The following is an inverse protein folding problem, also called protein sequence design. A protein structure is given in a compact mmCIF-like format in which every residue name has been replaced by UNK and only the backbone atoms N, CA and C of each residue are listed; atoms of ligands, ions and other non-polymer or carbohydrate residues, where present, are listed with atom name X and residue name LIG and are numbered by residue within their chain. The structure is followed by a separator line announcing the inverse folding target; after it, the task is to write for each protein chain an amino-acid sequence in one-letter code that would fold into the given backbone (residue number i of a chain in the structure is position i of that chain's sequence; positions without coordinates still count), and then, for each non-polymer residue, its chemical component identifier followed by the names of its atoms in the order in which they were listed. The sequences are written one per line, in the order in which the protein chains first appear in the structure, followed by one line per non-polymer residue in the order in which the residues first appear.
data_IF_662987621429
#
_entry.id   IF_662987621429
#
_cell.length_a   1.000
_cell.length_b   1.000
_cell.length_c   1.000
_cell.angle_alpha   90.00
_cell.angle_beta   90.00
_cell.angle_gamma   90.00
#
_symmetry.space_group_name_H-M   'P 1'
#
loop_
_entity.id
_entity.type
_entity.pdbx_description
1 polymer ?
#
# COMPACT_ATOMS: atom_id res chain seq x y z
N UNK A 1 24.10 5.17 2.05
CA UNK A 1 23.53 3.93 2.24
C UNK A 1 22.13 4.80 1.78
N UNK A 2 21.43 3.44 0.88
CA UNK A 2 19.87 4.43 0.69
C UNK A 2 18.63 2.94 1.68
N UNK A 3 18.29 3.42 2.40
CA UNK A 3 17.73 2.89 3.30
C UNK A 3 16.36 2.27 2.76
N UNK A 4 16.48 1.01 3.45
CA UNK A 4 15.64 0.13 2.30
C UNK A 4 13.83 1.22 2.37
N UNK A 5 13.73 1.01 1.09
CA UNK A 5 12.42 1.67 1.11
C UNK A 5 11.07 0.51 1.67
N UNK A 6 10.33 1.54 2.43
CA UNK A 6 9.62 0.70 3.41
C UNK A 6 8.65 -0.38 2.27
N UNK A 7 8.66 -1.48 3.33
CA UNK A 7 7.58 -2.72 2.41
C UNK A 7 6.05 -2.45 1.79
N UNK A 8 5.91 -3.06 1.30
CA UNK A 8 4.05 -2.76 1.07
C UNK A 8 3.25 -2.58 2.23
N UNK A 9 3.66 -3.69 3.23
CA UNK A 9 2.84 -3.79 4.25
C UNK A 9 2.89 -2.21 5.18
N UNK A 10 3.89 -2.10 5.37
CA UNK A 10 4.41 -1.02 6.14
C UNK A 10 3.61 -0.05 5.67
N UNK A 11 4.23 0.56 4.40
CA UNK A 11 3.18 2.03 3.94
C UNK A 11 1.33 1.63 4.08
N UNK A 12 1.13 0.69 3.89
CA UNK A 12 -0.51 0.47 3.87
C UNK A 12 -1.07 0.46 5.39
N UNK A 13 -0.18 0.17 6.56
CA UNK A 13 -0.32 0.54 7.71
C UNK A 13 -0.34 1.79 8.19
N UNK A 14 0.72 2.37 7.61
CA UNK A 14 1.09 3.63 8.13
C UNK A 14 -0.44 4.32 7.32
N UNK A 15 -1.02 4.51 5.99
CA UNK A 15 -1.98 5.12 5.15
C UNK A 15 -3.21 4.50 6.32
N UNK A 16 -3.25 3.42 6.53
CA UNK A 16 -4.39 3.59 7.55
C UNK A 16 -4.71 4.34 8.59
N UNK A 17 -3.39 4.20 9.81
CA UNK A 17 -3.65 5.37 10.69
C UNK A 17 -4.03 6.43 10.29
N UNK A 18 -3.31 7.02 9.00
CA UNK A 18 -3.32 8.36 8.97
C UNK A 18 -5.08 8.67 7.82
N UNK A 19 -5.20 7.60 7.78
CA UNK A 19 -6.53 8.11 7.35
C UNK A 19 -7.79 7.23 7.66
N UNK A 20 -7.31 6.56 9.11
CA UNK A 20 -8.49 5.96 9.71
C UNK A 20 -9.12 4.99 9.20
N UNK A 21 -8.89 4.10 8.29
CA UNK A 21 -9.43 3.18 7.35
C UNK A 21 -10.73 3.49 5.92
N UNK A 22 -10.48 4.67 5.79
CA UNK A 22 -11.21 4.98 4.99
C UNK A 22 -10.11 4.85 3.54
N UNK A 23 -10.71 2.97 3.04
CA UNK A 23 -10.54 2.91 1.95
C UNK A 23 -10.25 3.38 0.79
N UNK A 24 -10.93 4.24 0.26
CA UNK A 24 -10.51 5.38 -0.79
C UNK A 24 -9.03 6.48 -1.08
N UNK A 25 -9.19 6.73 0.30
CA UNK A 25 -8.56 7.66 0.69
C UNK A 25 -7.20 7.32 0.59
N UNK A 26 -7.22 5.81 1.29
CA UNK A 26 -5.69 5.62 1.49
C UNK A 26 -5.40 4.42 0.02
N UNK A 27 -6.03 3.83 -1.11
CA UNK A 27 -5.88 4.02 -1.95
C UNK A 27 -5.43 4.39 -3.24
N UNK A 28 -5.73 5.65 -3.26
CA UNK A 28 -5.64 7.01 -3.80
C UNK A 28 -3.84 7.58 -3.11
N UNK A 29 -3.48 7.49 -1.85
CA UNK A 29 -2.52 8.04 -1.42
C UNK A 29 -1.28 6.83 -1.70
N UNK A 30 -2.21 5.39 -1.80
CA UNK A 30 -0.89 4.57 -1.56
C UNK A 30 -0.40 4.15 -3.50
N UNK A 31 -1.24 4.39 -4.39
CA UNK A 31 -1.39 4.95 -6.12
C UNK A 31 -0.69 6.06 -6.09
N UNK A 32 -0.39 6.51 -5.59
CA UNK A 32 0.34 8.32 -5.67
C UNK A 32 1.68 8.07 -4.57
N UNK A 33 1.78 7.10 -3.51
CA UNK A 33 3.46 6.40 -2.96
C UNK A 33 4.12 5.81 -4.14
N UNK A 34 3.56 4.81 -4.41
CA UNK A 34 3.71 4.23 -5.38
C UNK A 34 4.44 4.70 -7.17
N UNK A 35 3.27 5.65 -7.09
CA UNK A 35 3.89 6.74 -8.67
C UNK A 35 5.30 8.01 -8.12
N UNK A 36 5.20 8.22 -7.19
CA UNK A 36 6.47 8.72 -6.41
C UNK A 36 7.34 8.23 -6.52
N UNK A 37 7.28 6.56 -6.22
CA UNK A 37 8.56 5.41 -6.20
C UNK A 37 8.90 5.10 -4.76
N UNK A 38 8.01 6.28 -3.73
CA UNK A 38 8.39 5.78 -2.51
C UNK A 38 8.38 4.05 -1.88
N UNK A 39 7.47 3.72 -2.65
CA UNK A 39 6.92 2.23 -2.26
C UNK A 39 8.36 0.92 -2.99
N UNK A 40 8.51 0.35 -2.45
CA UNK A 40 9.40 -0.40 -2.56
C UNK A 40 8.80 -1.92 -3.12
N UNK A 41 8.06 -1.99 -4.24
CA UNK A 41 7.10 -3.12 -5.56
C UNK A 41 7.90 -4.54 -5.53
N UNK A 42 7.80 -5.54 -4.27
CA UNK A 42 8.42 -6.49 -4.09
C UNK A 42 8.40 -7.58 -5.94
N UNK A 43 7.33 -7.55 -6.24
CA UNK A 43 6.49 -8.32 -7.41
C UNK A 43 5.88 -6.51 -8.01
N UNK A 44 5.69 -7.12 -9.71
CA UNK A 44 4.74 -6.67 -10.38
C UNK A 44 4.72 -7.27 -11.77
N UNK A 45 4.38 -8.88 -11.22
CA UNK A 45 4.25 -10.00 -12.11
C UNK A 45 3.32 -9.72 -13.02
N UNK A 46 2.58 -9.02 -12.95
CA UNK A 46 0.56 -8.95 -13.88
C UNK A 46 0.67 -7.20 -13.98
N UNK A 47 1.26 -6.42 -14.25
CA UNK A 47 1.22 -5.09 -14.41
C UNK A 47 0.09 -4.33 -13.85
N UNK A 48 -0.19 -4.68 -12.37
CA UNK A 48 -1.72 -4.37 -12.14
C UNK A 48 -1.12 -2.97 -11.61
N UNK A 49 -2.41 -1.91 -12.25
CA UNK A 49 -2.26 -0.31 -11.71
C UNK A 49 -2.56 -0.38 -10.17
N UNK A 50 -1.69 0.48 -9.99
CA UNK A 50 -1.36 0.92 -8.21
C UNK A 50 -2.29 0.81 -7.21
N UNK A 51 -3.52 1.39 -8.02
CA UNK A 51 -5.02 1.36 -7.35
C UNK A 51 -5.48 -0.19 -6.78
N UNK A 52 -5.52 -1.29 -8.28
CA UNK A 52 -5.66 -2.10 -8.18
C UNK A 52 -4.83 -3.45 -6.64
N UNK A 53 -3.82 -3.11 -7.03
CA UNK A 53 -2.76 -3.64 -6.41
C UNK A 53 -3.01 -2.60 -4.69
N UNK A 54 -3.40 -1.74 -4.48
CA UNK A 54 -3.59 -1.07 -3.06
C UNK A 54 -5.01 -1.54 -2.27
N UNK A 55 -6.12 -1.91 -3.52
CA UNK A 55 -7.23 -2.32 -2.94
C UNK A 55 -6.79 -4.08 -2.65
N UNK A 56 -6.32 -4.61 -3.40
CA UNK A 56 -6.38 -6.14 -2.78
C UNK A 56 -5.25 -6.28 -1.73
N UNK A 57 -4.37 -5.03 -1.43
CA UNK A 57 -3.50 -4.87 -0.53
C UNK A 57 -4.44 -5.13 1.12
N UNK A 58 -5.26 -4.09 0.93
CA UNK A 58 -6.21 -3.65 2.40
C UNK A 58 -7.20 -4.61 2.41
N UNK A 59 -7.54 -5.53 1.43
CA UNK A 59 -8.51 -6.68 1.45
C UNK A 59 -7.66 -7.61 2.27
N UNK A 60 -6.67 -8.15 1.58
CA UNK A 60 -5.61 -8.86 2.22
C UNK A 60 -5.19 -8.46 4.25
N UNK A 61 -4.84 -7.36 4.02
CA UNK A 61 -4.59 -7.09 5.42
C UNK A 61 -5.71 -6.61 6.60
N UNK A 62 -7.10 -6.59 5.61
CA UNK A 62 -8.03 -6.50 6.69
C UNK A 62 -8.37 -8.19 7.05
N UNK A 63 -7.99 -8.99 5.89
CA UNK A 63 -8.70 -10.31 5.97
C UNK A 63 -7.90 -10.80 7.11
N UNK A 64 -6.43 -10.56 7.12
CA UNK A 64 -5.79 -11.81 7.25
C UNK A 64 -5.12 -10.80 9.09
N UNK A 65 -5.94 -9.93 9.04
CA UNK A 65 -5.82 -8.92 11.09
C UNK A 65 -4.94 -8.27 11.12
N UNK A 66 -3.83 -8.11 10.03
CA UNK A 66 -2.73 -7.10 10.12
C UNK A 66 -2.82 -5.79 9.91
N UNK A 67 -3.84 -5.47 9.44
CA UNK A 67 -4.25 -3.60 9.49
C UNK A 67 -5.14 -3.87 10.26
N UNK A 68 -5.97 -3.02 11.66
CA UNK A 68 -6.96 -3.00 12.12
C UNK A 68 -7.23 -1.78 12.50
#
# INVERSE_FOLDING_TARGET
MTDPKPAQRDVMRLLYKEHGGDKAALVAAYAKAEAEGRVARISNEHELHATTYAEALYADGVRKGWIA
#
